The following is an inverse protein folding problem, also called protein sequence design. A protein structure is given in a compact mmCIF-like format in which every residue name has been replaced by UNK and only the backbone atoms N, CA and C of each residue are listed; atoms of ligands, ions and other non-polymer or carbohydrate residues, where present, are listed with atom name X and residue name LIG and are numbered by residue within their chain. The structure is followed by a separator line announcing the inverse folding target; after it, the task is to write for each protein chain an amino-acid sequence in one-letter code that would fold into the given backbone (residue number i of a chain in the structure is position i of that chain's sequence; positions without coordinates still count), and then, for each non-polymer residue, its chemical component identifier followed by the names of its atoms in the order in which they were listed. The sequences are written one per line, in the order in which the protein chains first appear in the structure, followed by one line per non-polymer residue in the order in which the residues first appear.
data_IF_558069900512
#
_entry.id   IF_558069900512
#
_cell.length_a   1.000
_cell.length_b   1.000
_cell.length_c   1.000
_cell.angle_alpha   90.00
_cell.angle_beta   90.00
_cell.angle_gamma   90.00
#
_symmetry.space_group_name_H-M   'P 1'
#
loop_
_entity.id
_entity.type
_entity.pdbx_description
1 polymer ?
#
# COMPACT_ATOMS: atom_id res chain seq x y z
N UNK A 1 57.14 -23.04 -46.59
CA UNK A 1 56.34 -22.10 -46.26
C UNK A 1 54.84 -22.14 -45.92
N UNK A 2 53.75 -22.56 -45.17
CA UNK A 2 52.76 -23.05 -44.54
C UNK A 2 51.84 -21.35 -44.34
N UNK A 3 51.07 -20.58 -44.89
CA UNK A 3 50.12 -20.28 -44.82
C UNK A 3 49.08 -20.61 -43.85
N UNK A 4 49.01 -19.73 -42.46
CA UNK A 4 47.67 -20.14 -41.99
C UNK A 4 46.58 -19.05 -42.10
N UNK A 5 45.56 -19.02 -42.52
CA UNK A 5 44.56 -18.48 -43.12
C UNK A 5 43.89 -18.38 -41.69
N UNK A 6 43.71 -17.31 -41.09
CA UNK A 6 43.09 -17.23 -39.96
C UNK A 6 41.60 -16.30 -40.31
N UNK A 7 40.65 -17.44 -39.70
CA UNK A 7 38.98 -17.02 -39.96
C UNK A 7 38.81 -15.83 -38.63
N UNK A 8 38.05 -15.19 -39.36
CA UNK A 8 37.66 -13.77 -38.40
C UNK A 8 36.29 -14.11 -38.29
N UNK A 9 35.75 -13.95 -37.36
CA UNK A 9 34.02 -14.73 -36.88
C UNK A 9 33.64 -13.01 -36.63
N UNK A 10 33.21 -12.03 -37.65
CA UNK A 10 32.71 -10.67 -36.78
C UNK A 10 31.47 -11.38 -35.89
N UNK A 11 31.55 -11.54 -34.59
CA UNK A 11 30.03 -11.35 -33.62
C UNK A 11 29.41 -10.32 -33.88
N UNK A 12 28.23 -10.09 -34.51
CA UNK A 12 27.38 -9.07 -34.75
C UNK A 12 26.42 -9.23 -33.45
N UNK A 13 26.93 -8.38 -32.51
CA UNK A 13 25.86 -7.98 -31.19
C UNK A 13 24.60 -7.37 -31.53
N UNK A 14 23.41 -8.40 -31.77
CA UNK A 14 22.26 -8.38 -31.67
C UNK A 14 21.80 -7.27 -30.62
N UNK A 15 21.98 -5.78 -30.86
CA UNK A 15 21.09 -5.13 -29.63
C UNK A 15 19.97 -4.67 -29.84
N UNK A 16 18.97 -5.48 -29.52
CA UNK A 16 17.31 -5.00 -29.65
C UNK A 16 17.03 -3.76 -28.88
N UNK A 17 16.72 -2.54 -29.96
CA UNK A 17 16.13 -1.58 -29.32
C UNK A 17 14.89 -1.90 -28.20
N UNK A 18 14.97 -1.38 -27.33
CA UNK A 18 14.32 -0.99 -25.88
C UNK A 18 13.22 -0.17 -26.42
N UNK A 19 11.96 -0.79 -26.93
CA UNK A 19 10.86 -0.28 -26.77
C UNK A 19 10.32 0.57 -25.43
N UNK A 20 10.06 2.06 -25.43
CA UNK A 20 9.53 2.91 -24.32
C UNK A 20 8.39 1.81 -23.89
N UNK A 21 8.41 1.96 -22.60
CA UNK A 21 7.56 1.93 -21.48
C UNK A 21 7.79 1.75 -20.52
N UNK A 22 6.62 1.64 -19.22
CA UNK A 22 6.53 2.15 -18.13
C UNK A 22 5.53 1.18 -17.11
N UNK A 23 5.20 1.32 -16.34
CA UNK A 23 4.44 0.00 -15.48
C UNK A 23 4.80 0.63 -13.65
N UNK A 24 4.30 -0.45 -13.10
CA UNK A 24 4.21 -0.19 -11.73
C UNK A 24 4.69 -2.25 -11.28
N UNK A 25 5.55 -1.92 -10.42
CA UNK A 25 6.05 -3.49 -9.90
C UNK A 25 5.84 -3.75 -8.86
N UNK A 26 5.80 -2.66 -7.35
CA UNK A 26 5.50 -2.62 -5.88
C UNK A 26 4.44 -1.40 -5.58
N UNK A 27 4.18 -2.20 -4.31
CA UNK A 27 3.47 -1.41 -3.94
C UNK A 27 2.70 -1.81 -2.22
N UNK A 28 2.20 -0.76 -1.36
CA UNK A 28 2.06 -1.13 -0.70
C UNK A 28 1.48 -0.10 0.22
N UNK A 29 0.78 -0.05 1.82
CA UNK A 29 -0.09 1.04 2.28
C UNK A 29 0.24 1.27 3.38
N UNK A 30 0.21 2.27 3.94
CA UNK A 30 0.43 2.27 5.70
C UNK A 30 -0.46 2.31 6.11
N UNK A 31 -0.70 1.84 7.15
CA UNK A 31 -1.42 1.68 8.45
C UNK A 31 -1.09 1.95 9.43
N UNK A 32 -1.73 3.00 10.28
CA UNK A 32 -1.70 3.19 11.81
C UNK A 32 -2.90 2.37 12.33
N UNK A 33 -2.13 1.34 13.32
CA UNK A 33 -3.13 1.05 14.49
C UNK A 33 -2.61 0.97 15.45
N UNK A 34 -3.36 1.52 16.38
CA UNK A 34 -2.96 1.94 18.18
C UNK A 34 -1.82 2.87 18.02
N UNK A 35 -1.55 3.97 17.03
CA UNK A 35 0.07 4.88 17.00
C UNK A 35 1.00 4.36 16.49
N UNK A 36 0.71 2.51 15.96
CA UNK A 36 1.76 2.11 15.50
C UNK A 36 2.05 1.82 13.75
N UNK A 37 2.46 2.45 13.53
CA UNK A 37 2.68 2.97 12.07
C UNK A 37 3.49 1.21 11.35
N UNK A 38 2.74 0.69 10.28
CA UNK A 38 2.75 -0.40 9.86
C UNK A 38 2.82 -0.28 8.18
N UNK A 39 3.85 -0.23 7.05
CA UNK A 39 3.91 -0.66 5.45
C UNK A 39 3.71 -1.95 5.44
N UNK A 40 2.22 -2.48 5.15
CA UNK A 40 2.31 -3.07 4.34
C UNK A 40 2.01 -3.22 3.13
N UNK A 41 3.67 -4.14 2.18
CA UNK A 41 3.57 -4.44 0.83
C UNK A 41 1.99 -5.45 0.63
N UNK A 42 1.64 -4.64 -0.78
CA UNK A 42 0.69 -5.52 -1.41
C UNK A 42 0.98 -6.19 -2.85
N UNK A 43 2.26 -5.78 -3.11
CA UNK A 43 3.11 -6.55 -4.42
C UNK A 43 4.26 -6.32 -4.44
N UNK A 44 5.31 -7.00 -5.10
CA UNK A 44 6.56 -7.32 -5.11
C UNK A 44 6.99 -7.40 -3.13
N UNK A 45 6.32 -8.86 -2.80
CA UNK A 45 6.44 -9.41 -1.25
C UNK A 45 7.84 -10.15 -1.64
N UNK A 46 8.18 -9.85 -0.04
CA UNK A 46 9.01 -10.58 0.34
C UNK A 46 10.74 -9.79 -0.43
N UNK A 47 10.16 -7.98 -0.95
CA UNK A 47 11.58 -8.06 -1.37
C UNK A 47 11.61 -6.37 -0.79
N UNK A 48 13.35 -6.34 -0.84
CA UNK A 48 13.60 -5.07 0.36
C UNK A 48 13.81 -3.65 -0.41
N UNK A 49 13.56 -3.77 -1.51
CA UNK A 49 13.13 -2.02 -2.36
C UNK A 49 11.22 -1.29 -1.68
N UNK A 50 10.79 -2.08 -0.92
CA UNK A 50 10.19 -1.17 -0.17
C UNK A 50 10.25 -0.32 0.97
N UNK A 51 11.64 -0.23 0.82
CA UNK A 51 12.28 0.72 2.18
C UNK A 51 12.34 2.28 1.30
N UNK A 52 11.60 2.83 1.92
CA UNK A 52 11.92 4.75 1.50
C UNK A 52 13.08 5.07 2.07
N UNK A 53 13.34 5.86 1.33
CA UNK A 53 15.13 7.05 1.67
C UNK A 53 14.40 8.05 2.22
N UNK A 54 15.09 8.47 3.61
CA UNK A 54 14.62 9.97 4.55
C UNK A 54 13.77 9.93 4.37
N UNK A 55 13.12 8.86 5.35
CA UNK A 55 11.57 9.39 6.07
C UNK A 55 11.83 8.15 7.30
N UNK A 56 10.96 8.92 8.24
CA UNK A 56 10.82 7.90 9.28
C UNK A 56 10.18 6.43 8.79
N UNK A 57 10.86 5.50 8.92
CA UNK A 57 10.08 4.53 8.38
C UNK A 57 9.30 3.85 9.02
N UNK A 58 7.71 3.25 8.83
CA UNK A 58 6.87 2.58 9.29
C UNK A 58 7.64 1.15 9.48
N UNK A 59 6.99 0.29 10.16
CA UNK A 59 7.68 -1.37 10.51
C UNK A 59 7.23 -2.17 9.30
N UNK A 60 8.37 -2.28 8.88
CA UNK A 60 8.02 -2.95 7.07
C UNK A 60 7.76 -4.82 7.12
N UNK A 61 6.25 -4.54 6.51
CA UNK A 61 5.66 -6.38 6.45
C UNK A 61 6.02 -6.20 4.93
N UNK A 62 6.55 -7.47 4.61
CA UNK A 62 6.72 -8.24 3.06
C UNK A 62 5.72 -9.32 2.61
N UNK A 63 5.11 -9.22 3.99
CA UNK A 63 4.13 -10.80 3.65
C UNK A 63 2.80 -10.53 3.07
N UNK A 64 2.08 -9.04 2.32
CA UNK A 64 1.08 -8.77 1.89
C UNK A 64 -0.01 -7.95 3.06
N UNK A 65 -0.99 -7.37 2.89
CA UNK A 65 -1.64 -6.84 3.86
C UNK A 65 -2.53 -7.85 4.46
N UNK A 66 -2.71 -7.71 5.51
CA UNK A 66 -3.45 -9.01 6.39
C UNK A 66 -4.84 -9.26 6.03
N UNK A 67 -5.28 -10.20 6.17
CA UNK A 67 -6.66 -10.30 5.76
C UNK A 67 -7.41 -9.67 6.37
N UNK A 68 -7.22 -9.72 7.94
CA UNK A 68 -7.71 -8.77 9.25
C UNK A 68 -6.72 -8.25 9.86
N UNK A 69 -7.26 -6.90 10.36
CA UNK A 69 -6.74 -5.88 11.09
C UNK A 69 -6.72 -5.97 12.23
N UNK A 70 -7.92 -6.84 12.69
CA UNK A 70 -8.00 -7.14 14.16
C UNK A 70 -9.63 -6.28 14.29
N UNK A 71 -9.72 -6.16 16.17
CA UNK A 71 -11.38 -5.43 16.58
C UNK A 71 -10.81 -4.63 16.91
N UNK A 72 -11.10 -3.03 16.89
CA UNK A 72 -11.15 -1.55 17.54
C UNK A 72 -12.54 -1.84 18.36
N UNK A 73 -11.86 -0.96 19.59
CA UNK A 73 -12.74 -0.69 20.33
C UNK A 73 -13.00 1.10 20.72
N UNK A 74 -13.52 2.13 20.50
CA UNK A 74 -13.60 3.35 20.83
C UNK A 74 -13.96 4.26 22.19
N UNK A 75 -14.36 3.31 22.87
CA UNK A 75 -14.49 3.32 24.61
C UNK A 75 -12.93 3.05 25.15
N UNK A 76 -12.08 2.59 24.29
CA UNK A 76 -11.01 2.10 25.00
C UNK A 76 -10.39 3.19 24.11
N UNK A 77 -10.40 3.93 23.11
CA UNK A 77 -9.49 4.62 22.27
C UNK A 77 -8.48 4.15 21.17
N UNK A 78 -9.23 2.76 20.69
CA UNK A 78 -8.15 2.37 19.51
C UNK A 78 -8.76 3.25 18.36
N UNK A 79 -7.60 2.79 17.42
CA UNK A 79 -7.24 3.82 16.09
C UNK A 79 -6.79 2.84 15.27
N UNK A 80 -7.95 2.87 13.97
CA UNK A 80 -7.40 2.52 12.62
C UNK A 80 -7.26 3.57 11.76
N UNK A 81 -5.85 3.98 11.15
CA UNK A 81 -6.30 4.90 10.38
C UNK A 81 -4.91 4.97 8.86
N UNK A 82 -5.45 5.48 7.78
CA UNK A 82 -5.14 4.90 6.58
C UNK A 82 -3.92 6.48 6.90
N UNK A 83 -2.91 5.81 6.32
CA UNK A 83 -1.68 7.26 6.56
C UNK A 83 -1.06 7.13 5.29
N UNK A 84 -1.42 6.43 4.18
CA UNK A 84 -0.46 6.42 3.59
C UNK A 84 0.12 5.30 2.71
N UNK A 85 1.17 5.63 1.88
CA UNK A 85 1.37 4.12 1.15
C UNK A 85 3.06 4.50 0.20
N UNK A 86 3.23 3.41 -0.53
CA UNK A 86 4.78 3.25 -1.53
C UNK A 86 4.05 2.72 -2.77
N UNK A 87 4.91 3.39 -3.71
CA UNK A 87 4.87 2.80 -5.10
C UNK A 87 5.93 2.65 -5.50
N UNK A 88 6.31 1.37 -6.31
CA UNK A 88 7.64 1.51 -6.98
C UNK A 88 6.83 1.32 -8.03
N UNK A 89 7.75 2.33 -9.37
CA UNK A 89 7.18 2.39 -10.78
C UNK A 89 8.83 2.10 -11.91
N UNK A 90 8.55 1.66 -12.84
CA UNK A 90 9.78 1.47 -13.70
C UNK A 90 9.42 2.58 -14.85
N UNK A 91 10.24 3.15 -15.51
CA UNK A 91 10.19 3.66 -17.20
C UNK A 91 11.21 3.62 -18.00
N UNK A 92 11.40 3.53 -19.23
CA UNK A 92 12.57 3.45 -20.04
C UNK A 92 12.26 4.81 -21.51
N UNK A 93 13.32 4.61 -21.95
CA UNK A 93 12.67 5.40 -23.33
C UNK A 93 11.92 6.90 -23.09
N UNK A 94 10.88 6.75 -24.42
CA UNK A 94 9.85 8.26 -23.82
C UNK A 94 9.17 8.11 -22.84
N UNK A 95 8.85 7.09 -22.46
CA UNK A 95 7.55 6.58 -21.06
C UNK A 95 8.01 7.48 -19.39
N UNK A 96 7.42 8.01 -19.29
CA UNK A 96 7.32 8.59 -17.99
C UNK A 96 6.20 8.38 -16.72
N UNK A 97 6.32 7.77 -15.73
CA UNK A 97 5.36 7.88 -14.58
C UNK A 97 5.87 9.37 -14.43
N UNK A 98 4.28 9.79 -14.04
CA UNK A 98 4.25 11.49 -13.80
C UNK A 98 3.51 11.48 -12.22
N UNK A 99 3.13 10.47 -11.35
CA UNK A 99 2.47 10.51 -10.48
C UNK A 99 2.03 8.94 -10.00
N UNK A 100 1.64 9.08 -8.16
CA UNK A 100 1.13 7.61 -8.39
C UNK A 100 0.08 8.21 -7.13
N UNK A 101 -1.34 7.09 -6.96
CA UNK A 101 -2.12 7.48 -6.24
C UNK A 101 -2.87 6.02 -5.45
N UNK A 102 -3.05 6.18 -4.19
CA UNK A 102 -3.92 4.94 -3.73
C UNK A 102 -5.31 5.52 -3.39
N UNK A 103 -6.26 4.23 -3.89
CA UNK A 103 -7.95 4.24 -4.22
C UNK A 103 -7.92 3.38 -3.22
N UNK A 104 -9.02 4.11 -2.76
CA UNK A 104 -9.58 2.89 -1.28
C UNK A 104 -11.03 3.46 -1.31
N UNK A 105 -11.54 2.41 -0.16
CA UNK A 105 -13.36 2.44 -0.02
C UNK A 105 -13.56 1.36 1.64
N UNK A 106 -14.58 2.26 1.75
CA UNK A 106 -15.44 0.60 3.05
C UNK A 106 -16.17 0.20 2.54
N UNK A 107 -16.21 -1.20 2.66
CA UNK A 107 -17.70 -1.80 2.40
C UNK A 107 -18.62 -1.75 1.37
N UNK A 108 -17.67 -1.61 0.16
CA UNK A 108 -17.71 -1.44 -1.02
C UNK A 108 -18.65 0.32 -1.61
N UNK A 109 -18.33 1.07 -0.64
CA UNK A 109 -18.64 2.44 -0.82
C UNK A 109 -18.35 2.82 -2.34
N UNK A 110 -18.44 4.02 -2.13
CA UNK A 110 -17.38 4.92 -3.02
C UNK A 110 -15.98 5.27 -2.96
N UNK A 111 -15.33 5.03 -4.22
CA UNK A 111 -13.85 5.51 -3.37
C UNK A 111 -12.86 6.54 -3.52
N UNK A 112 -12.63 6.83 -2.26
CA UNK A 112 -11.62 8.42 -2.18
C UNK A 112 -10.35 7.96 -2.55
N UNK A 113 -9.52 8.65 -2.35
CA UNK A 113 -8.17 9.03 -3.18
C UNK A 113 -7.30 9.85 -2.24
N UNK A 114 -5.86 9.43 -2.57
CA UNK A 114 -4.80 11.06 -2.03
C UNK A 114 -3.40 10.33 -2.84
N UNK A 115 -2.40 11.13 -3.58
CA UNK A 115 -1.67 10.98 -3.75
C UNK A 115 -0.04 10.85 -3.50
N UNK A 116 0.55 9.64 -3.72
CA UNK A 116 2.24 9.76 -3.66
C UNK A 116 2.84 10.84 -3.95
N UNK A 117 4.07 11.48 -2.67
CA UNK A 117 4.87 12.18 -3.51
C UNK A 117 6.15 11.26 -4.06
N UNK A 118 6.68 11.73 -5.12
CA UNK A 118 7.68 11.25 -5.77
C UNK A 118 8.87 11.54 -4.65
N UNK A 119 9.59 10.21 -4.64
CA UNK A 119 10.05 10.33 -3.52
C UNK A 119 11.84 10.01 -4.18
N UNK A 120 11.96 9.01 -4.47
CA UNK A 120 13.64 8.60 -4.76
C UNK A 120 13.28 8.38 -6.98
N UNK A 121 13.82 8.73 -7.59
CA UNK A 121 14.92 7.90 -8.42
C UNK A 121 15.80 6.82 -8.55
N UNK A 122 16.16 6.09 -9.71
CA UNK A 122 16.77 4.87 -9.52
C UNK A 122 17.02 4.28 -8.11
N UNK A 123 15.78 3.18 -8.13
CA UNK A 123 15.33 2.69 -6.78
C UNK A 123 16.56 1.36 -6.93
N UNK A 124 17.42 1.54 -5.55
CA UNK A 124 18.47 0.09 -5.39
C UNK A 124 19.61 0.29 -7.40
N UNK A 125 20.27 1.51 -7.46
CA UNK A 125 20.77 1.92 -8.69
C UNK A 125 20.02 1.22 -9.69
N UNK A 126 19.19 0.77 -9.76
CA UNK A 126 18.26 0.53 -11.13
C UNK A 126 17.51 1.35 -12.11
N UNK A 127 18.49 1.96 -12.92
CA UNK A 127 18.14 2.98 -13.44
C UNK A 127 16.55 3.09 -13.86
N UNK A 128 16.11 4.09 -14.12
CA UNK A 128 14.47 4.11 -14.58
C UNK A 128 13.80 3.94 -13.38
N UNK A 129 14.07 2.97 -12.25
CA UNK A 129 12.64 2.57 -10.88
C UNK A 129 12.73 3.86 -10.27
N UNK A 130 11.36 4.47 -10.43
CA UNK A 130 11.02 5.34 -9.32
C UNK A 130 10.30 4.97 -8.25
N UNK A 131 10.60 5.73 -6.89
CA UNK A 131 9.68 5.74 -5.86
C UNK A 131 9.13 6.55 -5.63
N UNK A 132 7.73 6.13 -5.07
CA UNK A 132 6.31 7.24 -4.77
C UNK A 132 6.05 6.93 -3.22
N UNK A 133 6.27 7.57 -2.36
CA UNK A 133 6.07 7.53 -1.19
C UNK A 133 5.25 9.07 -0.36
N UNK A 134 4.54 8.68 0.62
CA UNK A 134 4.11 9.31 1.58
C UNK A 134 3.01 8.74 2.49
N UNK A 135 3.47 9.53 4.33
CA UNK A 135 2.33 9.36 5.27
C UNK A 135 2.01 10.59 6.19
N UNK A 136 1.35 11.04 4.98
CA UNK A 136 -0.05 12.64 5.59
C UNK A 136 -1.23 12.34 5.42
N UNK A 137 -1.83 11.40 4.65
CA UNK A 137 -3.57 11.18 4.09
C UNK A 137 -4.12 11.14 5.88
N UNK A 138 -3.90 10.47 6.77
CA UNK A 138 -4.17 10.38 7.80
C UNK A 138 -5.83 10.46 8.12
N UNK A 139 -6.16 9.46 7.51
CA UNK A 139 -7.87 9.06 7.27
C UNK A 139 -7.97 8.22 8.18
N UNK A 140 -9.32 8.58 9.23
CA UNK A 140 -9.30 7.64 10.06
C UNK A 140 -10.97 6.68 9.72
N UNK A 141 -10.08 5.51 9.59
CA UNK A 141 -11.21 4.39 8.94
C UNK A 141 -12.24 4.31 9.82
N UNK A 142 -12.13 4.19 10.87
CA UNK A 142 -13.04 3.90 12.12
C UNK A 142 -14.77 5.30 12.10
N UNK A 143 -14.50 6.34 11.66
CA UNK A 143 -15.26 7.51 11.58
C UNK A 143 -16.52 6.99 11.15
N UNK A 144 -17.73 7.45 11.51
CA UNK A 144 -18.83 6.93 10.90
C UNK A 144 -19.51 5.76 10.62
N UNK A 145 -18.56 4.84 11.32
CA UNK A 145 -18.93 3.54 10.94
C UNK A 145 -19.89 2.74 12.34
N UNK A 146 -20.89 2.07 12.23
CA UNK A 146 -21.77 1.59 13.34
C UNK A 146 -20.85 -0.14 13.30
N UNK A 147 -21.17 -0.39 15.17
CA UNK A 147 -20.63 -1.91 15.05
C UNK A 147 -20.81 -2.74 14.30
N UNK A 148 -20.00 -3.62 13.79
CA UNK A 148 -20.31 -4.99 12.66
C UNK A 148 -18.49 -4.99 12.60
N UNK A 149 -18.53 -5.87 11.44
CA UNK A 149 -17.52 -6.41 10.59
C UNK A 149 -17.43 -5.55 9.57
N UNK A 150 -16.05 -4.79 9.02
CA UNK A 150 -16.64 -3.91 7.72
C UNK A 150 -15.03 -4.61 6.94
N UNK A 151 -15.08 -4.02 5.83
CA UNK A 151 -14.01 -4.05 5.01
C UNK A 151 -13.00 -3.12 4.39
N UNK A 152 -11.82 -2.96 4.43
CA UNK A 152 -11.09 -1.55 3.78
C UNK A 152 -10.78 -2.74 2.49
N UNK A 153 -10.78 -2.09 1.06
CA UNK A 153 -10.32 -2.31 -0.22
C UNK A 153 -9.43 -1.16 -0.52
N UNK A 154 -8.44 -1.43 -1.09
CA UNK A 154 -7.58 -0.57 -2.06
C UNK A 154 -7.07 -1.14 -3.79
N UNK A 155 -6.91 -0.45 -4.50
CA UNK A 155 -6.18 -0.29 -5.37
C UNK A 155 -4.95 1.07 -5.83
N UNK A 156 -4.59 0.42 -6.70
CA UNK A 156 -3.86 1.50 -7.14
C UNK A 156 -3.33 2.16 -8.71
N UNK A 157 -2.52 3.07 -8.96
CA UNK A 157 -2.81 4.41 -10.03
C UNK A 157 -1.70 4.70 -10.16
N UNK A 158 -1.38 5.01 -11.23
CA UNK A 158 0.18 4.96 -12.40
C UNK A 158 -0.11 5.84 -13.18
N UNK A 159 -0.77 7.81 -12.78
CA UNK A 159 -0.69 8.09 -14.48
C UNK A 159 1.14 8.19 -15.00
N UNK A 160 0.87 7.75 -16.85
CA UNK A 160 1.96 8.19 -17.42
C UNK A 160 1.85 8.55 -18.92
N UNK A 161 3.27 9.04 -19.70
CA UNK A 161 3.11 10.14 -20.45
C UNK A 161 4.07 9.34 -21.53
N UNK A 162 3.87 9.02 -22.62
CA UNK A 162 4.87 8.83 -23.75
C UNK A 162 4.76 9.39 -25.15
N UNK A 163 5.88 9.63 -25.97
CA UNK A 163 5.43 10.55 -27.12
C UNK A 163 4.25 10.09 -27.54
N UNK A 164 3.34 11.18 -27.69
CA UNK A 164 2.08 10.68 -28.49
C UNK A 164 0.96 10.47 -27.88
N UNK A 165 1.11 10.24 -26.84
CA UNK A 165 0.00 10.37 -25.62
C UNK A 165 0.24 9.72 -24.06
N UNK A 166 -0.58 9.92 -23.59
CA UNK A 166 -0.92 9.48 -22.17
C UNK A 166 -1.96 8.51 -21.57
N UNK A 167 -1.50 7.73 -20.72
CA UNK A 167 -2.34 6.52 -19.67
C UNK A 167 -2.45 6.57 -18.08
N UNK A 168 -2.74 5.54 -17.88
CA UNK A 168 -3.19 4.76 -16.31
C UNK A 168 -2.67 3.67 -16.28
N UNK A 169 -1.49 3.15 -15.00
CA UNK A 169 -1.29 1.84 -15.04
C UNK A 169 -1.97 1.73 -13.65
N UNK A 170 -2.62 0.29 -13.86
CA UNK A 170 -3.95 0.06 -12.04
C UNK A 170 -3.01 -1.01 -12.15
N UNK A 171 -2.92 -1.19 -10.89
CA UNK A 171 -2.39 -2.58 -9.86
C UNK A 171 -3.77 -2.28 -8.96
N UNK A 172 -4.15 -3.83 -8.83
CA UNK A 172 -4.78 -4.48 -7.63
C UNK A 172 -5.01 -6.15 -7.69
N UNK A 173 -5.24 -6.52 -6.94
CA UNK A 173 -5.34 -8.42 -6.52
C UNK A 173 -6.23 -9.55 -7.77
N UNK A 174 -5.87 -9.13 -8.82
CA UNK A 174 -6.27 -9.93 -9.90
C UNK A 174 -7.97 -9.00 -10.53
N UNK A 175 -8.64 -9.67 -10.08
CA UNK A 175 -9.61 -9.12 -10.41
C UNK A 175 -10.71 -8.09 -9.30
N UNK A 176 -10.06 -8.20 -8.43
CA UNK A 176 -10.28 -7.77 -7.14
C UNK A 176 -9.53 -6.81 -6.65
N UNK A 177 -10.14 -5.77 -5.71
CA UNK A 177 -9.05 -5.05 -4.89
C UNK A 177 -8.25 -5.40 -3.70
N UNK A 178 -7.02 -5.13 -4.05
CA UNK A 178 -6.57 -5.63 -1.76
C UNK A 178 -7.26 -5.01 -0.77
N UNK A 179 -7.87 -6.04 -0.04
CA UNK A 179 -8.93 -6.26 1.20
C UNK A 179 -8.68 -6.94 2.07
N UNK A 180 -8.97 -5.76 3.74
CA UNK A 180 -8.28 -6.35 4.63
C UNK A 180 -9.76 -6.28 5.47
N UNK A 181 -10.18 -6.96 6.43
CA UNK A 181 -11.17 -6.62 7.29
C UNK A 181 -11.15 -6.64 8.70
N UNK A 182 -11.94 -6.05 9.43
CA UNK A 182 -11.78 -5.29 10.83
C UNK A 182 -12.85 -5.39 11.05
N UNK A 183 -13.26 -5.18 13.24
CA UNK A 183 -14.69 -5.15 13.46
C UNK A 183 -14.33 -4.21 14.31
N UNK A 184 -15.52 -3.27 14.53
CA UNK A 184 -16.11 -2.48 15.10
C UNK A 184 -16.68 -2.92 16.73
N UNK A 185 -16.28 -2.75 17.89
CA UNK A 185 -17.18 -3.20 18.83
C UNK A 185 -18.14 -2.21 19.39
N UNK A 186 -19.00 -2.42 19.87
CA UNK A 186 -19.94 -1.60 20.98
C UNK A 186 -19.08 -0.93 22.45
N UNK A 187 -19.11 0.22 22.53
CA UNK A 187 -18.88 0.15 23.96
C UNK A 187 -19.61 -0.78 24.84
N UNK A 188 -18.84 -1.16 26.00
CA UNK A 188 -19.28 -1.70 27.00
C UNK A 188 -20.34 -0.76 27.82
N UNK A 189 -21.61 -1.09 27.55
CA UNK A 189 -22.45 -0.35 28.14
C UNK A 189 -22.80 -0.23 29.45
N UNK A 190 -22.55 1.37 30.30
CA UNK A 190 -22.62 1.39 31.64
C UNK A 190 -23.65 0.71 32.54
N UNK A 191 -24.75 0.89 31.82
CA UNK A 191 -25.97 -0.12 32.13
C UNK A 191 -25.71 -1.67 32.65
N UNK A 192 -24.69 -2.40 31.92
CA UNK A 192 -24.60 -3.89 32.29
C UNK A 192 -23.46 -3.51 33.94
N UNK A 193 -22.64 -2.68 33.44
CA UNK A 193 -21.65 -2.38 34.88
C UNK A 193 -22.65 -1.86 36.65
N UNK A 194 -23.49 -0.91 36.03
CA UNK A 194 -24.49 -0.27 36.94
C UNK A 194 -25.23 -1.33 37.28
N UNK A 195 -25.74 -2.39 36.73
CA UNK A 195 -26.60 -3.68 37.08
C UNK A 195 -25.92 -4.30 38.00
N UNK A 196 -24.31 -4.48 37.82
CA UNK A 196 -23.63 -5.85 38.27
C UNK A 196 -23.41 -4.94 39.82
N UNK A 197 -23.48 -3.56 39.71
CA UNK A 197 -23.07 -2.40 41.11
C UNK A 197 -23.83 -2.57 42.16
N UNK A 198 -25.58 -2.74 41.36
CA UNK A 198 -26.81 -2.63 42.08
C UNK A 198 -27.01 -3.90 42.90
N UNK A 199 -26.32 -5.18 41.70
CA UNK A 199 -27.20 -6.28 42.11
C UNK A 199 -25.99 -6.77 43.85
N UNK A 200 -24.49 -6.26 43.49
CA UNK A 200 -23.35 -6.15 44.19
C UNK A 200 -24.12 -5.54 45.77
N UNK A 201 -24.65 -4.38 45.93
CA UNK A 201 -25.73 -3.58 46.41
C UNK A 201 -26.49 -4.20 47.43
N UNK A 202 -27.23 -4.47 46.95
CA UNK A 202 -28.55 -5.61 47.01
C UNK A 202 -27.83 -6.93 47.69
N UNK A 203 -27.26 -7.57 47.74
CA UNK A 203 -26.20 -8.86 48.25
C UNK A 203 -25.66 -8.10 49.75
N UNK A 204 -25.50 -7.15 49.98
CA UNK A 204 -24.38 -6.76 50.96
C UNK A 204 -25.69 -6.16 51.90
N UNK A 205 -26.80 -6.15 51.71
CA UNK A 205 -28.10 -5.87 52.61
C UNK A 205 -28.71 -7.03 53.18
N UNK A 206 -28.35 -8.00 52.85
CA UNK A 206 -28.86 -9.68 53.68
C UNK A 206 -27.90 -9.95 54.63
#
# INVERSE_FOLDING_TARGET
MKKILLNSILLLGLVSPAFAASGIFGTGVVLGVNGTKTLYATTLLNDTRHTPINVTTPTLVLGGLPSNLGTFNLAVGNTLTLMGGEMLTFKNGSDNVTGATIRYRIDGGSFSSFALTFNQNNVNGSNGDQRWYGEGANVNILTGLTNGNHTIEVFYEAPFTFTGGSGTHVVNNGTANYAASFTLVPEPSIALLGSIGLLGLLRRRR
#
